data_IF_118846022440
#
_entry.id   IF_118846022440
#
_cell.length_a   1.000
_cell.length_b   1.000
_cell.length_c   1.000
_cell.angle_alpha   90.00
_cell.angle_beta   90.00
_cell.angle_gamma   90.00
#
_symmetry.space_group_name_H-M   'P 1'
#
loop_
_entity.id
_entity.type
_entity.pdbx_description
1 polymer ?
#
# COMPACT_ATOMS: atom_id res chain seq x y z
N UNK A 1 -3.51 -15.53 23.45
CA UNK A 1 -2.57 -15.83 22.19
C UNK A 1 -1.40 -14.93 22.35
N UNK A 2 -0.42 -15.63 22.36
CA UNK A 2 0.94 -15.24 22.47
C UNK A 2 1.50 -13.77 21.08
N UNK A 3 1.47 -12.93 21.67
CA UNK A 3 2.37 -11.76 20.16
C UNK A 3 3.01 -12.43 18.93
N UNK A 4 3.82 -13.39 19.36
CA UNK A 4 4.59 -14.41 18.16
C UNK A 4 3.90 -14.98 17.25
N UNK A 5 2.37 -15.32 17.14
CA UNK A 5 1.72 -16.31 16.79
C UNK A 5 0.39 -15.72 16.27
N UNK A 6 0.11 -14.12 16.07
CA UNK A 6 -0.38 -13.28 15.15
C UNK A 6 0.46 -13.13 14.11
N UNK A 7 -0.17 -12.90 12.67
CA UNK A 7 0.25 -12.39 11.65
C UNK A 7 0.60 -11.11 11.53
N UNK A 8 1.88 -10.37 11.22
CA UNK A 8 2.03 -9.08 10.96
C UNK A 8 1.05 -8.17 10.04
N UNK A 9 0.62 -9.07 9.00
CA UNK A 9 -0.79 -8.61 8.30
C UNK A 9 -1.90 -9.50 8.38
N UNK A 10 -2.64 -8.52 8.46
CA UNK A 10 -4.02 -8.64 8.27
C UNK A 10 -4.10 -8.13 6.89
N UNK A 11 -4.99 -8.71 6.16
CA UNK A 11 -5.16 -8.43 4.48
C UNK A 11 -5.85 -6.96 4.56
N UNK A 12 -5.50 -6.88 3.05
CA UNK A 12 -6.18 -5.48 2.96
C UNK A 12 -7.58 -5.03 3.67
N UNK A 13 -8.15 -3.95 4.32
CA UNK A 13 -9.04 -3.93 5.15
C UNK A 13 -10.59 -3.59 3.92
N UNK A 14 -11.07 -5.37 4.62
CA UNK A 14 -12.62 -5.26 3.70
C UNK A 14 -12.84 -3.57 3.59
N UNK A 15 -13.79 -3.61 1.68
CA UNK A 15 -14.55 -2.56 1.71
C UNK A 15 -13.70 -1.16 1.45
N UNK A 16 -12.43 -1.54 1.28
CA UNK A 16 -11.32 -0.27 1.28
C UNK A 16 -11.42 -0.14 -0.04
N UNK A 17 -12.12 1.24 -0.41
CA UNK A 17 -12.14 1.18 -1.60
C UNK A 17 -11.03 2.52 -2.12
N UNK A 18 -10.46 2.46 -3.02
CA UNK A 18 -9.10 2.94 -3.77
C UNK A 18 -9.35 3.68 -5.12
N UNK A 19 -9.92 4.99 -5.02
CA UNK A 19 -9.89 5.54 -5.73
C UNK A 19 -8.99 6.01 -6.84
N UNK A 20 -9.52 5.58 -8.58
CA UNK A 20 -8.94 5.15 -9.82
C UNK A 20 -8.64 6.89 -10.32
N UNK A 21 -7.52 6.36 -11.17
CA UNK A 21 -7.08 8.04 -12.11
C UNK A 21 -8.07 8.44 -12.75
N UNK A 22 -8.35 9.55 -13.09
CA UNK A 22 -9.34 10.19 -13.56
C UNK A 22 -9.45 9.42 -15.24
N UNK A 23 -8.12 9.33 -15.57
CA UNK A 23 -8.05 9.13 -16.89
C UNK A 23 -8.72 7.01 -17.25
N UNK A 24 -8.74 6.71 -15.58
CA UNK A 24 -9.00 4.83 -15.53
C UNK A 24 -10.64 4.93 -15.35
N UNK A 25 -10.90 6.38 -14.82
CA UNK A 25 -12.07 6.39 -14.65
C UNK A 25 -13.27 6.54 -16.00
N UNK A 26 -14.76 5.60 -15.66
CA UNK A 26 -15.44 5.10 -16.86
C UNK A 26 -16.14 6.51 -17.35
N UNK A 27 -16.50 6.63 -19.08
CA UNK A 27 -16.41 7.94 -19.61
C UNK A 27 -17.93 8.78 -19.12
N UNK A 28 -17.81 10.07 -18.79
CA UNK A 28 -19.03 10.74 -18.42
C UNK A 28 -20.44 10.57 -19.75
N UNK A 29 -19.68 10.06 -20.65
CA UNK A 29 -21.02 10.06 -22.03
C UNK A 29 -21.31 8.33 -22.14
N UNK A 30 -21.10 7.66 -21.97
CA UNK A 30 -21.54 5.71 -21.98
C UNK A 30 -21.66 5.45 -20.51
N UNK A 31 -21.23 5.81 -19.74
CA UNK A 31 -20.87 5.13 -18.34
C UNK A 31 -21.06 6.29 -17.50
N UNK A 32 -22.21 6.92 -17.46
CA UNK A 32 -22.42 8.00 -16.30
C UNK A 32 -23.25 7.25 -14.68
N UNK A 33 -24.01 6.83 -14.87
CA UNK A 33 -24.45 5.37 -13.75
C UNK A 33 -22.90 5.04 -12.89
N UNK A 34 -22.06 4.42 -13.69
CA UNK A 34 -21.25 3.69 -13.06
C UNK A 34 -20.03 5.00 -12.27
N UNK A 35 -19.98 5.67 -13.30
CA UNK A 35 -19.13 6.87 -12.71
C UNK A 35 -19.56 7.68 -11.47
N UNK A 36 -20.80 8.05 -11.82
CA UNK A 36 -21.30 8.37 -10.16
C UNK A 36 -21.25 7.87 -9.24
N UNK A 37 -21.44 6.73 -9.25
CA UNK A 37 -21.43 5.64 -8.24
C UNK A 37 -20.10 5.32 -7.54
N UNK A 38 -18.87 5.97 -8.41
CA UNK A 38 -17.56 5.98 -7.74
C UNK A 38 -17.49 6.57 -7.51
N UNK A 39 -17.85 7.64 -7.77
CA UNK A 39 -17.37 9.05 -7.09
C UNK A 39 -17.99 9.06 -5.66
N UNK A 40 -19.38 8.67 -6.03
CA UNK A 40 -20.17 8.51 -4.88
C UNK A 40 -19.62 7.51 -3.64
N UNK A 41 -19.10 6.71 -3.74
CA UNK A 41 -18.33 5.71 -2.86
C UNK A 41 -17.25 6.21 -2.49
N UNK A 42 -16.58 7.43 -3.10
CA UNK A 42 -15.27 7.95 -2.72
C UNK A 42 -15.79 8.46 -2.01
N UNK A 43 -17.41 9.69 -1.47
CA UNK A 43 -17.06 10.37 -0.98
C UNK A 43 -17.79 9.60 0.09
N UNK A 44 -19.07 9.00 0.02
CA UNK A 44 -19.11 7.99 1.19
C UNK A 44 -17.87 7.09 2.24
N UNK A 45 -16.94 6.56 1.57
CA UNK A 45 -16.20 6.40 1.59
C UNK A 45 -14.94 7.36 2.68
N UNK A 46 -14.64 8.48 2.03
CA UNK A 46 -14.16 9.30 2.88
C UNK A 46 -14.46 10.18 3.97
N UNK A 47 -15.97 10.01 4.19
CA UNK A 47 -16.83 10.29 5.67
C UNK A 47 -16.22 9.18 6.18
N UNK A 48 -16.85 8.05 6.08
CA UNK A 48 -17.14 7.02 6.68
C UNK A 48 -15.21 6.86 7.45
N UNK A 49 -14.47 6.62 6.72
CA UNK A 49 -12.92 6.42 6.90
C UNK A 49 -12.36 7.47 8.00
N UNK A 50 -12.75 8.61 7.33
CA UNK A 50 -12.49 10.42 8.59
C UNK A 50 -13.01 9.91 9.62
N UNK A 51 -14.34 9.52 10.02
CA UNK A 51 -15.15 9.29 11.61
C UNK A 51 -14.37 8.06 11.92
N UNK A 52 -14.85 6.42 11.38
CA UNK A 52 -13.91 5.22 11.56
C UNK A 52 -12.44 6.11 12.30
N UNK A 53 -11.47 6.52 11.47
CA UNK A 53 -10.17 7.06 12.65
C UNK A 53 -10.63 7.65 13.45
N UNK A 54 -11.31 8.79 13.46
CA UNK A 54 -11.62 9.36 14.63
C UNK A 54 -11.96 8.57 16.13
N UNK A 55 -13.48 8.24 15.55
CA UNK A 55 -13.70 6.62 16.49
C UNK A 55 -12.47 5.90 17.25
N UNK A 56 -11.63 5.42 16.26
CA UNK A 56 -10.51 4.62 16.81
C UNK A 56 -9.72 5.17 17.80
N UNK A 57 -9.44 6.25 17.27
CA UNK A 57 -8.24 7.13 18.25
C UNK A 57 -8.63 7.85 19.14
N UNK A 58 -9.51 8.11 19.23
CA UNK A 58 -10.65 9.16 20.25
C UNK A 58 -11.40 8.53 21.27
N UNK A 59 -12.45 7.33 20.69
CA UNK A 59 -13.38 7.25 21.22
C UNK A 59 -13.02 5.66 22.26
N UNK A 60 -12.64 4.72 21.14
CA UNK A 60 -11.80 3.19 21.23
C UNK A 60 -10.65 3.09 21.91
N UNK A 61 -9.54 3.77 21.56
CA UNK A 61 -8.38 3.84 22.18
C UNK A 61 -8.00 5.41 22.41
N UNK A 62 -8.51 5.67 23.55
CA UNK A 62 -8.01 7.15 24.15
C UNK A 62 -6.71 7.55 24.08
N UNK A 63 -6.39 8.11 23.77
CA UNK A 63 -5.15 9.03 23.69
C UNK A 63 -4.05 9.15 22.50
N UNK A 64 -5.01 7.74 21.28
CA UNK A 64 -3.82 7.76 20.06
C UNK A 64 -4.00 9.12 19.26
N UNK A 65 -2.67 9.48 18.95
CA UNK A 65 -2.29 10.68 17.76
C UNK A 65 -2.88 10.21 16.33
N UNK A 66 -3.95 10.63 15.70
CA UNK A 66 -4.14 10.81 14.26
C UNK A 66 -3.58 10.47 13.68
N UNK A 67 -2.34 11.25 13.71
CA UNK A 67 -1.31 11.08 12.21
C UNK A 67 -1.30 11.62 11.04
N UNK A 68 -2.32 12.35 10.80
CA UNK A 68 -2.87 12.96 9.66
C UNK A 68 -2.20 12.98 8.48
N UNK A 69 -0.98 13.96 8.91
CA UNK A 69 -0.05 15.10 8.06
C UNK A 69 1.02 14.42 8.05
N UNK A 70 1.50 13.46 9.01
CA UNK A 70 2.69 12.27 9.08
C UNK A 70 2.38 10.97 8.44
N UNK A 71 0.87 10.91 8.09
CA UNK A 71 0.93 9.35 7.50
C UNK A 71 2.04 9.45 5.99
N UNK A 72 1.36 10.44 5.32
CA UNK A 72 2.01 10.70 3.89
C UNK A 72 3.43 10.70 3.81
N UNK A 73 4.32 11.44 4.84
CA UNK A 73 5.41 11.22 4.96
C UNK A 73 6.22 9.90 5.28
N UNK A 74 5.67 9.37 6.04
CA UNK A 74 6.00 7.76 6.27
C UNK A 74 5.95 6.67 5.30
N UNK A 75 4.68 7.42 4.09
CA UNK A 75 4.60 6.06 3.08
C UNK A 75 5.37 6.53 1.95
N UNK A 76 6.10 7.92 1.84
CA UNK A 76 6.34 8.23 0.87
C UNK A 76 8.57 8.08 1.26
N UNK A 77 9.02 7.87 2.72
CA UNK A 77 10.13 7.39 3.47
C UNK A 77 9.96 5.87 3.07
N UNK A 78 8.64 5.40 3.62
CA UNK A 78 9.04 3.80 3.44
C UNK A 78 9.20 3.24 1.76
N UNK A 79 7.93 3.60 1.05
CA UNK A 79 8.40 3.47 -0.60
C UNK A 79 9.70 3.31 -1.02
N UNK A 80 10.72 4.82 -0.51
CA UNK A 80 11.73 4.78 -1.19
C UNK A 80 13.01 3.62 -0.06
N UNK A 81 12.85 3.66 0.73
CA UNK A 81 13.94 2.48 1.70
C UNK A 81 13.54 1.41 1.18
N UNK A 82 12.12 1.22 0.94
CA UNK A 82 11.94 -0.64 0.49
C UNK A 82 12.14 -0.46 -0.95
N UNK A 83 11.82 0.18 -1.72
CA UNK A 83 12.21 -0.09 -2.88
C UNK A 83 13.89 -0.05 -3.43
N UNK A 84 14.86 0.68 -2.59
CA UNK A 84 16.00 1.31 -2.35
C UNK A 84 16.70 0.00 -1.66
N UNK A 85 16.20 -0.55 -0.71
CA UNK A 85 16.71 -1.73 -0.02
C UNK A 85 16.19 -3.38 -0.67
N UNK A 86 15.08 -3.15 -1.77
CA UNK A 86 15.09 -4.53 -2.84
C UNK A 86 15.71 -4.17 -4.04
N UNK A 87 16.65 -2.65 -4.70
CA UNK A 87 17.63 -3.13 -5.70
C UNK A 87 18.71 -3.61 -4.76
N UNK A 88 19.16 -3.01 -3.72
CA UNK A 88 20.56 -3.67 -2.83
C UNK A 88 20.53 -4.77 -2.55
N UNK A 89 19.70 -5.56 -1.96
CA UNK A 89 18.92 -7.09 -2.05
C UNK A 89 19.05 -7.19 -0.51
N UNK A 90 19.24 -5.82 0.47
CA UNK A 90 19.01 -6.30 1.51
C UNK A 90 17.95 -6.60 2.42
N UNK A 91 17.63 -7.82 2.92
CA UNK A 91 16.85 -8.53 3.28
C UNK A 91 16.68 -7.80 4.93
N UNK A 92 17.59 -7.93 5.60
CA UNK A 92 17.44 -7.28 6.56
C UNK A 92 16.77 -5.93 6.89
N UNK A 93 16.97 -4.89 6.32
CA UNK A 93 15.75 -3.56 5.84
C UNK A 93 14.69 -3.76 5.44
N UNK A 94 14.24 -5.20 4.54
CA UNK A 94 12.99 -5.20 4.38
C UNK A 94 12.07 -5.81 5.19
N UNK A 95 12.86 -6.53 6.06
CA UNK A 95 12.30 -7.57 6.87
C UNK A 95 11.74 -7.04 8.02
N UNK A 96 12.71 -5.60 8.18
CA UNK A 96 12.33 -4.69 9.36
C UNK A 96 10.72 -3.48 9.13
N UNK A 97 11.12 -3.18 7.86
CA UNK A 97 10.37 -2.26 7.14
C UNK A 97 8.71 -2.61 6.62
N UNK A 98 8.64 -3.57 6.28
CA UNK A 98 7.46 -4.41 5.46
C UNK A 98 6.79 -5.20 6.66
N UNK A 99 5.51 -5.91 6.24
CA UNK A 99 4.98 -6.58 7.22
C UNK A 99 5.43 -8.54 6.23
N UNK A 100 5.07 -9.37 6.65
CA UNK A 100 5.93 -10.46 6.88
C UNK A 100 5.47 -11.04 5.56
N UNK A 101 4.27 -11.08 4.87
CA UNK A 101 3.89 -11.22 3.67
C UNK A 101 4.17 -10.77 2.30
N UNK A 102 5.10 -9.53 2.19
CA UNK A 102 5.57 -8.66 1.21
C UNK A 102 7.11 -9.17 1.72
N UNK A 103 7.56 -9.10 2.61
CA UNK A 103 9.17 -9.21 3.28
C UNK A 103 9.51 -10.29 2.33
N UNK A 104 8.38 -11.96 2.59
CA UNK A 104 8.71 -13.17 1.98
C UNK A 104 8.80 -12.80 0.21
N UNK A 105 7.51 -12.37 -0.18
CA UNK A 105 7.58 -11.81 -1.63
C UNK A 105 8.71 -11.52 -2.10
N UNK A 106 9.57 -9.98 -1.58
CA UNK A 106 10.57 -9.62 -1.71
C UNK A 106 11.61 -10.38 -1.67
N UNK A 107 12.08 -11.12 -0.63
CA UNK A 107 13.32 -11.36 -0.32
C UNK A 107 13.38 -12.93 -0.90
N UNK A 108 12.07 -13.68 -1.93
CA UNK A 108 11.95 -14.32 -3.04
C UNK A 108 12.77 -14.00 -3.85
N UNK A 109 11.93 -13.14 -4.49
CA UNK A 109 12.43 -12.31 -5.72
C UNK A 109 13.73 -11.36 -5.64
N UNK A 110 14.30 -11.32 -4.16
CA UNK A 110 16.04 -11.25 -4.44
C UNK A 110 16.58 -12.52 -5.07
N UNK A 111 16.27 -13.97 -4.02
CA UNK A 111 16.95 -15.37 -4.08
C UNK A 111 17.06 -15.48 -5.37
N UNK A 112 15.96 -15.62 -6.46
CA UNK A 112 15.95 -15.86 -7.60
C UNK A 112 16.80 -15.24 -8.64
N UNK A 113 17.54 -13.89 -8.01
CA UNK A 113 18.06 -12.95 -9.10
C UNK A 113 19.76 -13.65 -9.48
N UNK A 114 20.32 -13.67 -10.90
CA UNK A 114 21.23 -14.34 -11.38
C UNK A 114 22.61 -13.51 -10.33
N UNK A 115 23.46 -14.35 -9.92
CA UNK A 115 24.38 -14.18 -8.78
C UNK A 115 25.13 -12.78 -9.90
N UNK A 116 25.28 -12.95 -11.03
CA UNK A 116 26.27 -12.25 -11.85
C UNK A 116 25.39 -10.66 -12.29
N UNK A 117 24.12 -10.44 -12.06
CA UNK A 117 22.97 -9.26 -12.03
C UNK A 117 22.75 -8.80 -11.08
N UNK A 118 23.27 -7.22 -11.30
CA UNK A 118 22.93 -6.14 -10.06
C UNK A 118 21.82 -5.02 -10.67
N UNK A 119 20.35 -4.92 -9.36
CA UNK A 119 20.11 -4.13 -9.97
C UNK A 119 20.20 -2.53 -8.99
N UNK A 120 19.75 -1.68 -10.38
CA UNK A 120 19.65 -0.42 -9.32
C UNK A 120 18.46 0.46 -9.44
N UNK A 121 18.41 1.12 -8.66
CA UNK A 121 16.65 1.54 -8.34
C UNK A 121 17.60 3.17 -7.88
N UNK A 122 16.79 4.25 -8.52
CA UNK A 122 17.20 5.29 -7.97
C UNK A 122 15.40 6.47 -7.93
N UNK A 123 15.00 7.17 -6.98
CA UNK A 123 14.09 7.74 -7.23
C UNK A 123 14.48 9.32 -7.81
N UNK A 124 14.31 9.60 -8.84
CA UNK A 124 14.51 11.10 -9.74
C UNK A 124 14.08 12.38 -8.98
N UNK A 125 12.41 11.95 -9.51
CA UNK A 125 11.55 13.02 -8.63
C UNK A 125 9.88 12.46 -8.34
N UNK A 126 9.63 13.22 -7.48
CA UNK A 126 8.22 12.91 -7.00
C UNK A 126 7.33 13.82 -8.14
N UNK A 127 6.53 13.13 -8.68
CA UNK A 127 5.38 13.90 -9.44
C UNK A 127 4.46 14.85 -8.83
N UNK A 128 4.85 16.08 -8.79
CA UNK A 128 4.30 17.03 -7.77
C UNK A 128 3.13 17.88 -8.45
N UNK A 129 2.19 17.69 -8.92
CA UNK A 129 0.45 17.60 -9.63
C UNK A 129 -0.67 18.28 -8.50
N UNK A 130 -1.61 18.99 -8.94
CA UNK A 130 -2.79 19.13 -8.12
C UNK A 130 -3.29 17.99 -7.99
N UNK A 131 -3.50 16.87 -8.21
CA UNK A 131 -3.56 15.61 -8.11
C UNK A 131 -3.51 15.48 -6.84
N UNK A 132 -2.03 15.36 -6.43
CA UNK A 132 -1.70 14.90 -5.32
C UNK A 132 -0.95 16.19 -4.40
N UNK A 133 -2.11 17.23 -4.42
CA UNK A 133 -1.80 17.88 -3.51
C UNK A 133 -0.32 18.83 -3.91
N UNK A 134 0.61 18.74 -4.63
CA UNK A 134 2.25 19.42 -5.19
C UNK A 134 2.88 18.63 -4.14
N UNK A 135 2.28 17.34 -3.95
CA UNK A 135 3.74 16.38 -2.80
C UNK A 135 4.26 15.03 -3.35
N UNK A 136 3.01 14.75 -4.71
CA UNK A 136 3.42 13.73 -4.95
C UNK A 136 3.02 12.50 -4.15
N UNK A 137 2.29 12.74 -3.32
CA UNK A 137 1.80 11.24 -2.50
C UNK A 137 0.20 12.11 -1.93
N UNK A 138 -0.80 11.11 -2.39
CA UNK A 138 -2.17 11.80 -1.76
C UNK A 138 -2.35 10.28 -0.86
N UNK A 139 -2.93 10.46 0.13
CA UNK A 139 -3.42 9.54 0.99
C UNK A 139 -5.32 9.37 0.32
N UNK A 140 -5.21 8.32 0.04
CA UNK A 140 -6.56 7.75 -0.66
C UNK A 140 -7.70 6.89 -0.30
N UNK A 141 -7.07 6.64 0.95
CA UNK A 141 -8.01 5.55 1.96
C UNK A 141 -7.41 5.52 3.59
N UNK A 142 -7.93 6.13 5.06
CA UNK A 142 -7.52 5.63 6.21
C UNK A 142 -8.42 4.84 6.69
N UNK A 143 -8.29 3.21 6.99
CA UNK A 143 -8.97 3.05 7.54
C UNK A 143 -8.29 2.72 8.96
N UNK A 144 -9.49 2.46 10.29
CA UNK A 144 -9.14 1.96 11.24
C UNK A 144 -10.30 1.20 11.99
N UNK A 145 -9.89 -0.16 12.32
CA UNK A 145 -10.87 -1.28 12.95
C UNK A 145 -9.86 -1.48 14.20
N UNK A 146 -11.11 -1.87 15.41
CA UNK A 146 -10.50 -2.88 16.23
C UNK A 146 -10.36 -4.53 15.97
N UNK A 147 -9.86 -5.06 16.56
CA UNK A 147 -9.75 -6.75 16.00
C UNK A 147 -10.67 -7.03 17.15
N UNK A 148 -12.09 -7.90 16.60
CA UNK A 148 -13.04 -8.42 18.07
C UNK A 148 -12.19 -9.79 18.84
N UNK A 149 -12.61 -9.43 19.77
CA UNK A 149 -12.35 -10.50 20.86
C UNK A 149 -11.45 -10.12 21.70
N UNK A 150 -10.21 -9.18 21.06
CA UNK A 150 -9.33 -8.83 21.62
C UNK A 150 -8.97 -6.94 21.82
N UNK A 151 -9.06 -7.26 23.37
CA UNK A 151 -9.24 -5.67 24.17
C UNK A 151 -7.79 -4.55 23.69
N UNK A 152 -8.37 -3.44 23.30
CA UNK A 152 -7.27 -2.48 23.02
C UNK A 152 -6.66 -2.85 21.90
N UNK A 153 -6.74 -3.89 21.23
CA UNK A 153 -6.04 -4.55 19.82
C UNK A 153 -6.63 -3.73 18.62
N UNK A 154 -5.90 -3.25 17.51
CA UNK A 154 -6.90 -2.62 16.17
C UNK A 154 -5.84 -2.31 15.31
N UNK A 155 -6.36 -2.31 14.11
CA UNK A 155 -5.27 -1.94 12.70
C UNK A 155 -5.42 -0.75 12.12
N UNK A 156 -4.79 -0.24 11.78
CA UNK A 156 -5.10 0.80 11.15
C UNK A 156 -4.51 0.75 9.83
N UNK A 157 -4.95 0.99 8.40
CA UNK A 157 -4.20 0.82 7.25
C UNK A 157 -5.03 1.82 6.49
N UNK A 158 -3.45 2.71 5.81
CA UNK A 158 -3.49 4.21 4.85
C UNK A 158 -3.17 3.33 3.45
N UNK A 159 -3.69 3.90 3.10
CA UNK A 159 -3.34 4.02 1.39
C UNK A 159 -3.11 4.98 0.82
N UNK A 160 -1.89 5.25 0.37
CA UNK A 160 -0.96 6.21 -0.47
C UNK A 160 -1.14 5.98 -1.45
N UNK A 161 -1.39 6.92 -2.70
CA UNK A 161 -1.12 6.99 -3.80
C UNK A 161 0.38 7.87 -4.48
N UNK A 162 1.59 7.28 -4.35
CA UNK A 162 2.33 7.99 -4.91
C UNK A 162 2.48 7.79 -6.34
N UNK A 163 3.12 9.07 -6.69
CA UNK A 163 3.31 9.41 -8.38
C UNK A 163 4.55 9.60 -8.30
N UNK A 164 5.43 9.46 -9.28
CA UNK A 164 7.08 9.99 -9.16
C UNK A 164 7.66 9.30 -10.58
N UNK A 165 8.85 10.01 -10.85
CA UNK A 165 9.65 9.92 -12.24
C UNK A 165 10.63 8.18 -11.07
N UNK A 166 10.87 7.11 -11.71
CA UNK A 166 12.02 6.70 -11.14
C UNK A 166 12.69 6.03 -12.31
N UNK A 167 13.76 5.62 -11.95
CA UNK A 167 14.97 5.22 -12.72
C UNK A 167 15.42 3.54 -12.72
N UNK A 168 15.13 2.87 -13.33
CA UNK A 168 15.63 1.57 -12.73
C UNK A 168 16.58 0.87 -13.69
N UNK A 169 17.41 -0.07 -13.32
CA UNK A 169 18.73 -0.46 -14.37
C UNK A 169 18.88 -2.00 -13.79
N UNK A 170 19.87 -2.52 -14.65
CA UNK A 170 20.80 -3.73 -14.34
C UNK A 170 21.92 -3.66 -15.20
N UNK A 171 22.68 -4.17 -14.30
CA UNK A 171 24.23 -4.54 -14.99
C UNK A 171 24.96 -5.52 -14.22
N UNK A 172 25.81 -6.20 -15.28
CA UNK A 172 26.84 -7.13 -14.51
C UNK A 172 27.56 -6.88 -13.97
N UNK A 173 27.96 -8.03 -12.77
CA UNK A 173 29.03 -7.63 -11.99
C UNK A 173 30.12 -8.15 -12.88
N UNK A 174 32.10 -7.83 -12.92
CA UNK A 174 32.88 -7.70 -13.69
C UNK A 174 32.67 -9.47 -12.79
N UNK A 175 34.14 -10.21 -13.46
CA UNK A 175 34.25 -11.58 -12.64
C UNK A 175 35.52 -11.47 -12.00
N UNK A 176 35.71 -11.99 -10.53
CA UNK A 176 36.22 -11.61 -9.95
C UNK A 176 37.89 -12.24 -10.21
N UNK A 177 38.49 -10.67 -9.91
CA UNK A 177 39.73 -10.71 -11.15
C UNK A 177 40.40 -9.38 -12.26
N UNK A 178 38.77 -8.63 -13.08
CA UNK A 178 39.34 -7.74 -13.99
C UNK A 178 39.47 -6.33 -13.05
N UNK A 179 40.02 -5.63 -13.11
CA UNK A 179 40.10 -3.82 -12.73
C UNK A 179 39.02 -3.31 -13.45
N UNK A 180 38.60 -2.38 -12.35
CA UNK A 180 37.37 -1.87 -12.42
C UNK A 180 37.08 -0.97 -13.97
N UNK A 181 38.73 -1.01 -15.05
CA UNK A 181 38.70 0.19 -16.09
C UNK A 181 38.79 -0.41 -17.23
N UNK A 182 38.41 -1.94 -17.70
CA UNK A 182 38.10 -2.62 -18.71
C UNK A 182 36.84 -3.21 -18.45
N UNK A 183 36.32 -3.03 -17.01
CA UNK A 183 34.39 -3.20 -17.09
C UNK A 183 33.73 -2.27 -17.40
N UNK A 184 33.60 -2.98 -18.68
CA UNK A 184 32.63 -1.84 -19.46
C UNK A 184 30.96 -2.26 -18.50
N UNK A 185 31.05 -1.59 -17.25
CA UNK A 185 29.51 -1.74 -16.21
C UNK A 185 28.11 -0.70 -16.78
N UNK A 186 28.62 -1.22 -18.01
CA UNK A 186 27.45 -0.50 -18.72
C UNK A 186 26.14 -0.92 -18.13
N UNK A 187 25.74 0.06 -17.35
CA UNK A 187 24.21 -0.02 -16.87
C UNK A 187 23.41 -0.33 -18.14
N UNK A 188 23.32 -1.14 -18.87
CA UNK A 188 22.49 -1.80 -20.16
C UNK A 188 21.25 -1.08 -20.58
N UNK A 189 20.59 -0.74 -19.58
CA UNK A 189 19.52 -0.42 -19.90
C UNK A 189 18.90 0.34 -18.40
N UNK A 190 19.14 1.68 -17.86
CA UNK A 190 18.64 2.78 -17.37
C UNK A 190 17.57 2.80 -17.77
N UNK A 191 16.00 2.90 -17.59
CA UNK A 191 15.01 2.74 -17.82
C UNK A 191 14.09 4.30 -17.29
N UNK A 192 14.28 5.72 -17.06
CA UNK A 192 13.45 6.45 -16.48
C UNK A 192 12.08 6.44 -17.04
N UNK A 193 11.09 6.53 -15.63
CA UNK A 193 9.47 5.99 -16.35
C UNK A 193 8.87 6.50 -15.02
N UNK A 194 7.52 7.21 -15.58
CA UNK A 194 6.50 7.39 -14.58
C UNK A 194 6.08 6.25 -14.33
N UNK A 195 5.92 6.42 -12.97
CA UNK A 195 5.16 5.63 -12.19
C UNK A 195 4.15 6.44 -11.50
N UNK A 196 3.01 5.61 -11.01
CA UNK A 196 1.64 5.73 -10.44
C UNK A 196 1.47 4.38 -9.46
N UNK A 197 2.13 4.58 -7.86
CA UNK A 197 1.98 3.25 -7.46
C UNK A 197 1.16 3.63 -5.82
N UNK A 198 0.09 2.67 -5.73
CA UNK A 198 -0.77 3.10 -4.61
C UNK A 198 -0.36 1.65 -3.26
N UNK A 199 0.33 2.27 -2.29
CA UNK A 199 1.22 1.91 -1.25
C UNK A 199 -0.07 1.82 -0.21
N UNK A 200 0.05 0.69 0.53
CA UNK A 200 -0.47 0.35 1.97
C UNK A 200 0.34 0.32 2.97
N UNK A 201 0.60 1.13 4.07
CA UNK A 201 0.85 1.14 5.34
C UNK A 201 0.30 0.64 5.99
N UNK A 202 0.77 0.01 7.19
CA UNK A 202 -0.34 -0.66 8.46
C UNK A 202 0.45 -0.55 9.91
N UNK A 203 -0.52 0.12 10.59
CA UNK A 203 0.02 0.07 11.80
C UNK A 203 -0.45 -1.04 13.00
N UNK A 204 -0.30 -1.99 13.55
CA UNK A 204 -0.86 -2.65 14.03
C UNK A 204 -0.69 -2.48 16.04
N UNK A 205 -1.89 -2.66 16.64
CA UNK A 205 -2.16 -2.41 17.92
C UNK A 205 -2.15 -2.99 18.92
N UNK A 206 -1.58 -3.76 19.82
CA UNK A 206 -1.69 -5.23 20.35
C UNK A 206 -1.69 -4.85 21.82
N UNK A 207 -2.98 -5.20 22.33
CA UNK A 207 -3.42 -4.77 23.42
C UNK A 207 -2.84 -3.73 24.63
N UNK A 208 -2.90 -2.41 23.62
CA UNK A 208 -2.35 -1.12 23.93
C UNK A 208 -1.07 -0.35 23.44
N UNK A 209 -0.26 -1.73 22.96
CA UNK A 209 1.02 -1.49 22.27
C UNK A 209 0.96 -1.19 20.87
N UNK A 210 1.34 0.09 20.47
CA UNK A 210 1.26 0.58 18.81
C UNK A 210 2.86 -0.06 18.36
N UNK A 211 2.74 -1.68 17.12
CA UNK A 211 3.87 -2.08 16.95
C UNK A 211 4.84 -1.11 15.81
N UNK A 212 4.31 0.60 15.62
CA UNK A 212 4.84 1.25 14.47
C UNK A 212 4.49 1.24 13.05
N UNK A 213 4.44 1.39 12.52
CA UNK A 213 4.23 1.55 10.87
C UNK A 213 4.87 0.73 9.87
N UNK A 214 4.51 -0.12 9.12
CA UNK A 214 4.98 -1.00 8.20
C UNK A 214 4.38 -1.06 6.88
N UNK A 215 5.35 -1.50 5.65
CA UNK A 215 4.79 -1.33 4.49
C UNK A 215 3.89 -3.04 4.25
N UNK A 216 2.46 -3.05 4.16
CA UNK A 216 1.96 -4.16 4.18
C UNK A 216 1.88 -4.52 2.53
N UNK A 217 1.61 -3.69 1.73
CA UNK A 217 1.88 -4.37 0.20
C UNK A 217 1.54 -3.05 -0.59
N UNK A 218 1.06 -3.74 -1.90
CA UNK A 218 0.38 -2.61 -2.79
C UNK A 218 -0.64 -2.88 -2.93
N UNK A 219 -1.70 -2.21 -3.47
CA UNK A 219 -3.22 -2.02 -3.66
C UNK A 219 -3.47 -1.98 -5.11
N UNK A 220 -4.73 -2.60 -5.27
CA UNK A 220 -5.27 -2.02 -7.26
C UNK A 220 -6.38 -0.97 -7.02
N UNK A 221 -6.20 -0.32 -7.78
CA UNK A 221 -7.57 1.08 -7.87
C UNK A 221 -8.68 0.27 -7.75
N UNK A 222 -9.67 0.36 -7.27
CA UNK A 222 -11.42 -0.02 -7.79
C UNK A 222 -12.07 0.62 -9.26
N UNK A 223 -12.28 -0.91 -9.98
CA UNK A 223 -13.09 -0.53 -10.91
C UNK A 223 -14.44 -0.88 -11.30
N UNK A 224 -14.84 -0.85 -11.69
CA UNK A 224 -16.46 -1.08 -12.42
C UNK A 224 -16.85 -2.61 -11.56
N UNK A 225 -15.83 -3.29 -11.95
CA UNK A 225 -16.43 -4.80 -12.13
C UNK A 225 -16.22 -4.87 -10.53
N UNK A 226 -15.68 -4.21 -9.60
CA UNK A 226 -16.02 -4.20 -8.13
C UNK A 226 -16.87 -3.85 -7.56
N UNK A 227 -17.81 -2.90 -8.07
CA UNK A 227 -18.78 -2.70 -7.85
C UNK A 227 -20.09 -3.79 -7.53
N UNK A 228 -19.68 -4.40 -8.33
CA UNK A 228 -20.67 -6.18 -8.07
C UNK A 228 -19.92 -6.65 -6.50
N UNK A 229 -19.41 -6.84 -6.16
CA UNK A 229 -18.78 -7.42 -4.74
C UNK A 229 -19.59 -6.68 -4.00
N UNK A 230 -19.81 -7.49 -2.85
CA UNK A 230 -20.66 -7.49 -1.89
C UNK A 230 -20.09 -6.14 -0.97
N UNK A 231 -18.64 -5.97 -0.88
CA UNK A 231 -18.42 -4.75 -0.53
C UNK A 231 -19.21 -3.47 -0.64
N UNK A 232 -19.46 -3.41 -2.13
CA UNK A 232 -19.38 -1.84 -2.72
C UNK A 232 -20.63 -1.74 -3.66
N UNK A 233 -21.73 -3.35 -3.46
CA UNK A 233 -23.19 -3.71 -3.89
C UNK A 233 -24.15 -2.66 -3.36
N UNK A 234 -24.78 -1.80 -4.08
CA UNK A 234 -25.95 -0.83 -2.65
C UNK A 234 -27.55 -1.94 -2.47
N UNK A 235 -28.15 -1.45 -1.76
CA UNK A 235 -29.06 -1.96 -1.15
C UNK A 235 -28.95 -3.38 -0.15
N UNK A 236 -27.84 -4.06 -0.14
CA UNK A 236 -27.43 -4.97 1.49
C UNK A 236 -27.41 -4.15 2.16
N UNK A 237 -27.73 -4.47 3.42
CA UNK A 237 -27.99 -4.52 4.79
C UNK A 237 -26.59 -5.10 5.36
N UNK A 238 -25.96 -4.39 6.48
CA UNK A 238 -24.96 -5.05 7.15
C UNK A 238 -24.67 -6.47 7.40
N UNK A 239 -25.79 -7.23 7.82
CA UNK A 239 -25.99 -8.24 8.13
C UNK A 239 -26.30 -9.58 6.41
N UNK A 240 -26.67 -8.89 5.76
CA UNK A 240 -26.82 -9.45 4.45
C UNK A 240 -25.16 -9.28 3.64
N UNK A 241 -24.52 -8.62 3.75
CA UNK A 241 -22.97 -8.20 3.57
C UNK A 241 -22.51 -9.23 4.37
N UNK A 242 -22.45 -9.28 5.59
CA UNK A 242 -22.00 -10.34 6.34
C UNK A 242 -21.90 -11.44 6.09
N UNK A 243 -23.23 -12.06 5.73
CA UNK A 243 -23.77 -13.51 5.47
C UNK A 243 -22.63 -13.48 3.91
N UNK A 244 -23.13 -12.72 2.52
CA UNK A 244 -21.95 -12.46 1.44
C UNK A 244 -21.02 -12.69 1.70
N UNK A 245 -20.48 -12.16 2.69
CA UNK A 245 -19.08 -12.09 2.82
C UNK A 245 -18.22 -14.31 3.42
N UNK A 246 -19.20 -14.27 4.16
CA UNK A 246 -19.16 -15.47 4.96
C UNK A 246 -19.18 -16.58 3.91
N UNK A 247 -20.51 -16.49 2.94
CA UNK A 247 -20.24 -17.69 1.87
C UNK A 247 -19.11 -17.51 1.02
N UNK A 248 -18.92 -16.37 0.40
CA UNK A 248 -17.39 -16.22 -0.14
C UNK A 248 -16.29 -16.79 0.38
N UNK A 249 -15.77 -16.86 2.07
CA UNK A 249 -14.65 -17.09 2.59
C UNK A 249 -14.83 -18.61 2.98
N UNK A 250 -15.65 -19.10 2.65
CA UNK A 250 -16.13 -20.67 2.75
C UNK A 250 -16.09 -21.48 1.46
N UNK A 251 -15.18 -21.12 0.67
CA UNK A 251 -14.39 -22.13 -0.01
C UNK A 251 -13.09 -22.46 -0.46
#
# INVERSE_FOLDING_TARGET
MARSELPQDIGLLPGTYIRPLWKDMPSFIHQRHERLRLEWLWLKHAVQNFIGVIAYSRYFNKGLPLELKERRQIAQDFHRRMLTAFAAGDTATINKICCTGLAKELNSRIATRPKNEKVTWSLDSYNRDASTFWTGARVVSDRATQIPEIPDSGVRQVVVRITSKQSAGKYTAPAKGQAAEDSTAVATNEKQRDCTEYIVIQKLRWTGEDTGWRVWGHATPTTVDDLSSPFFAPGLTLAERLEALKAGMGR
#
